data_IF_317352348174
#
_entry.id   IF_317352348174
#
_cell.length_a   1.000
_cell.length_b   1.000
_cell.length_c   1.000
_cell.angle_alpha   90.00
_cell.angle_beta   90.00
_cell.angle_gamma   90.00
#
_symmetry.space_group_name_H-M   'P 1'
#
loop_
_entity.id
_entity.type
_entity.pdbx_description
1 polymer ?
#
# COMPACT_ATOMS: atom_id res chain seq x y z
N UNK A 1 15.45 6.71 -16.34
CA UNK A 1 14.44 6.93 -15.14
C UNK A 1 14.85 5.06 -14.58
N UNK A 2 15.64 5.48 -13.28
CA UNK A 2 16.60 4.26 -12.56
C UNK A 2 15.05 3.42 -12.04
N UNK A 3 15.54 2.29 -11.76
CA UNK A 3 14.77 1.01 -10.56
C UNK A 3 14.33 1.74 -9.58
N UNK A 4 14.91 2.58 -9.06
CA UNK A 4 14.61 3.43 -7.81
C UNK A 4 13.33 4.63 -7.82
N UNK A 5 13.74 5.28 -8.82
CA UNK A 5 12.69 6.44 -9.32
C UNK A 5 11.19 5.53 -9.63
N UNK A 6 11.86 4.24 -10.58
CA UNK A 6 10.21 3.84 -10.53
C UNK A 6 9.62 3.18 -10.05
N UNK A 7 10.30 2.46 -8.79
CA UNK A 7 9.41 2.00 -7.23
C UNK A 7 9.09 3.46 -6.54
N UNK A 8 9.48 4.62 -7.11
CA UNK A 8 9.54 5.65 -5.95
C UNK A 8 8.01 6.11 -6.33
N UNK A 9 7.80 5.76 -8.07
CA UNK A 9 7.02 6.82 -8.38
C UNK A 9 5.91 5.60 -8.19
N UNK A 10 5.82 3.98 -8.15
CA UNK A 10 5.04 3.53 -7.81
C UNK A 10 4.22 3.52 -6.43
N UNK A 11 4.91 3.87 -5.70
CA UNK A 11 4.81 4.27 -4.59
C UNK A 11 4.03 5.40 -4.32
N UNK A 12 4.30 6.33 -4.43
CA UNK A 12 3.41 7.38 -5.39
C UNK A 12 2.09 7.49 -5.45
N UNK A 13 2.31 6.84 -6.35
CA UNK A 13 1.11 6.63 -6.98
C UNK A 13 -0.02 5.80 -6.57
N UNK A 14 0.44 4.57 -5.46
CA UNK A 14 -0.59 3.52 -4.86
C UNK A 14 -1.05 4.52 -3.59
N UNK A 15 -0.49 5.33 -2.96
CA UNK A 15 -0.34 6.53 -1.88
C UNK A 15 -1.95 7.48 -2.42
N UNK A 16 -1.37 7.92 -3.32
CA UNK A 16 -2.54 9.00 -4.24
C UNK A 16 -3.66 8.07 -4.34
N UNK A 17 -3.70 7.27 -4.90
CA UNK A 17 -5.07 6.63 -4.78
C UNK A 17 -6.07 6.07 -3.67
N UNK A 18 -4.59 5.52 -2.79
CA UNK A 18 -5.81 5.16 -1.24
C UNK A 18 -6.10 6.46 -0.78
N UNK A 19 -5.67 7.55 -0.57
CA UNK A 19 -6.01 8.73 -0.24
C UNK A 19 -7.35 9.55 -0.99
N UNK A 20 -7.47 9.05 -2.17
CA UNK A 20 -8.49 9.25 -3.39
C UNK A 20 -9.56 8.86 -2.36
N UNK A 21 -9.49 6.89 -2.40
CA UNK A 21 -10.48 6.15 -1.82
C UNK A 21 -11.15 6.62 -0.59
N UNK A 22 -10.52 7.26 0.50
CA UNK A 22 -10.27 7.56 2.18
C UNK A 22 -11.51 8.95 1.75
N UNK A 23 -10.97 9.98 0.90
CA UNK A 23 -12.13 10.82 0.71
C UNK A 23 -13.05 10.38 -0.39
N UNK A 24 -13.64 9.62 -0.69
CA UNK A 24 -14.44 9.03 -1.84
C UNK A 24 -15.97 8.69 -0.61
N UNK A 25 -14.61 7.79 -0.04
CA UNK A 25 -15.91 6.97 1.01
C UNK A 25 -15.99 7.69 2.51
N UNK A 26 -15.52 8.75 2.46
CA UNK A 26 -15.83 9.67 3.68
C UNK A 26 -17.14 10.59 3.29
N UNK A 27 -17.16 10.50 1.79
CA UNK A 27 -18.03 11.57 1.16
C UNK A 27 -19.27 11.28 1.05
N UNK A 28 -19.33 10.02 0.82
CA UNK A 28 -20.86 8.71 0.67
C UNK A 28 -20.91 7.99 2.06
N UNK A 29 -20.49 8.06 2.87
CA UNK A 29 -20.78 7.16 4.47
C UNK A 29 -19.78 7.81 5.48
N UNK A 30 -20.24 9.00 5.76
CA UNK A 30 -19.31 9.74 6.80
C UNK A 30 -19.04 9.23 8.15
N UNK A 31 -19.93 8.72 8.60
CA UNK A 31 -19.97 7.55 9.75
C UNK A 31 -19.21 6.26 9.41
N UNK A 32 -18.68 6.10 8.68
CA UNK A 32 -18.49 4.39 8.58
C UNK A 32 -16.76 4.79 8.99
N UNK A 33 -16.06 4.81 9.70
CA UNK A 33 -14.47 4.63 9.98
C UNK A 33 -14.07 2.98 8.96
N UNK A 34 -13.21 3.77 7.95
CA UNK A 34 -12.79 2.86 7.22
C UNK A 34 -10.95 2.77 8.19
N UNK A 35 -10.26 4.10 8.62
CA UNK A 35 -9.29 3.88 8.78
C UNK A 35 -8.66 2.05 9.31
N UNK A 36 -8.94 1.65 10.03
CA UNK A 36 -8.52 0.10 10.46
C UNK A 36 -8.50 -0.73 9.89
N UNK A 37 -9.61 -1.07 8.41
CA UNK A 37 -9.39 -1.37 7.28
C UNK A 37 -8.32 -0.80 6.20
N UNK A 38 -8.30 0.40 6.29
CA UNK A 38 -6.86 0.43 5.06
C UNK A 38 -5.58 0.21 6.17
N UNK A 39 -5.43 0.49 7.25
CA UNK A 39 -4.23 0.14 8.26
C UNK A 39 -4.05 -1.24 8.05
N UNK A 40 -4.71 -2.00 8.08
CA UNK A 40 -4.65 -3.53 7.72
C UNK A 40 -4.56 -3.65 6.61
N UNK A 41 -4.78 -3.22 5.91
CA UNK A 41 -3.78 -3.12 4.16
C UNK A 41 -2.92 -2.80 4.24
N UNK A 42 -2.93 -1.86 4.66
CA UNK A 42 -1.10 -1.35 4.56
C UNK A 42 -0.28 -2.48 4.96
N UNK A 43 -0.64 -2.91 6.72
CA UNK A 43 0.28 -3.63 7.33
C UNK A 43 0.78 -5.03 6.43
N UNK A 44 -0.47 -5.70 5.66
CA UNK A 44 -0.75 -6.98 4.94
C UNK A 44 0.76 -6.18 3.68
N UNK A 45 0.36 -5.16 3.19
CA UNK A 45 1.26 -4.52 2.15
C UNK A 45 2.46 -4.85 2.27
N UNK A 46 2.92 -4.38 3.30
CA UNK A 46 3.94 -4.43 4.61
C UNK A 46 4.86 -5.52 4.45
N UNK A 47 3.84 -6.31 5.00
CA UNK A 47 4.25 -8.20 5.60
C UNK A 47 4.68 -8.49 4.34
N UNK A 48 3.52 -8.41 3.09
CA UNK A 48 4.69 -9.20 2.12
C UNK A 48 5.27 -8.89 1.45
N UNK A 49 5.71 -7.45 0.80
CA UNK A 49 6.75 -7.03 0.49
C UNK A 49 8.13 -7.35 1.54
N UNK A 50 8.20 -7.64 2.99
CA UNK A 50 9.17 -8.28 3.81
C UNK A 50 9.17 -9.69 3.40
N UNK A 51 8.18 -10.45 3.26
CA UNK A 51 7.99 -11.86 2.36
C UNK A 51 9.22 -12.35 1.40
N UNK A 52 8.65 -11.18 0.47
CA UNK A 52 9.29 -11.50 -0.92
C UNK A 52 10.91 -10.87 -0.85
N UNK A 53 11.13 -10.22 0.14
CA UNK A 53 12.74 -9.67 0.63
C UNK A 53 13.51 -11.15 0.62
N UNK A 54 12.97 -11.73 1.87
CA UNK A 54 13.07 -12.76 2.96
C UNK A 54 12.95 -13.99 1.71
N UNK A 55 12.32 -14.28 1.09
CA UNK A 55 12.80 -15.51 0.14
C UNK A 55 14.05 -14.93 -1.00
N UNK A 56 13.45 -13.67 -1.72
CA UNK A 56 14.81 -13.53 -2.90
C UNK A 56 16.17 -13.63 -1.98
N UNK A 57 16.18 -13.22 -0.59
CA UNK A 57 17.51 -13.52 0.20
C UNK A 57 18.16 -14.48 0.21
N UNK A 58 17.16 -15.22 0.47
CA UNK A 58 17.14 -17.18 0.37
C UNK A 58 17.39 -17.84 -0.38
N UNK A 59 17.09 -17.58 -1.47
CA UNK A 59 17.08 -17.92 -2.71
C UNK A 59 15.53 -19.23 -3.10
N UNK A 60 14.42 -18.95 -2.52
CA UNK A 60 13.45 -19.26 -2.34
C UNK A 60 12.57 -18.55 -3.77
N UNK A 61 12.84 -19.24 -5.16
CA UNK A 61 12.39 -19.22 -6.17
C UNK A 61 10.71 -19.90 -6.33
#
# INVERSE_FOLDING_TARGET
>A
MTELEKRAKLEAEIHTLKMMLVDVNLKLNPDLDITQYLNTIQSNVEAEKNRIINRTIRGEN
#
